data_IF_858873735409
#
_entry.id   IF_858873735409
#
_cell.length_a   1.000
_cell.length_b   1.000
_cell.length_c   1.000
_cell.angle_alpha   90.00
_cell.angle_beta   90.00
_cell.angle_gamma   90.00
#
_symmetry.space_group_name_H-M   'P 1'
#
loop_
_entity.id
_entity.type
_entity.pdbx_description
1 polymer ?
#
# COMPACT_ATOMS: atom_id res chain seq x y z
N UNK A 1 2.96 -9.76 -9.68
CA UNK A 1 3.60 -8.89 -9.57
C UNK A 1 3.18 -7.68 -10.36
N UNK A 2 2.12 -7.55 -11.10
CA UNK A 2 1.03 -6.93 -11.63
C UNK A 2 0.20 -5.85 -10.75
N UNK A 3 0.01 -6.36 -9.65
CA UNK A 3 -1.00 -6.10 -8.85
C UNK A 3 0.13 -5.23 -7.87
N UNK A 4 0.93 -5.72 -7.32
CA UNK A 4 2.43 -4.95 -7.08
C UNK A 4 2.75 -3.86 -7.48
N UNK A 5 2.56 -3.52 -8.75
CA UNK A 5 3.16 -2.74 -9.29
C UNK A 5 2.06 -1.38 -9.55
N UNK A 6 1.03 -1.79 -10.07
CA UNK A 6 -0.25 -1.16 -9.86
C UNK A 6 -0.65 -0.24 -8.54
N UNK A 7 -0.47 -0.91 -7.37
CA UNK A 7 -0.81 -0.82 -6.24
C UNK A 7 0.31 0.44 -5.28
N UNK A 8 1.52 0.22 -6.45
CA UNK A 8 3.01 0.80 -5.57
C UNK A 8 2.63 2.13 -6.77
N UNK A 9 1.90 2.14 -7.90
CA UNK A 9 1.90 3.41 -8.71
C UNK A 9 0.66 4.39 -8.34
N UNK A 10 -0.49 3.59 -7.56
CA UNK A 10 -1.56 4.43 -6.97
C UNK A 10 -0.91 5.10 -5.81
N UNK A 11 -0.14 4.43 -4.77
CA UNK A 11 0.39 5.16 -3.57
C UNK A 11 1.35 6.40 -3.86
N UNK A 12 1.99 6.15 -5.23
CA UNK A 12 2.55 7.36 -5.58
C UNK A 12 1.68 8.70 -6.27
N UNK A 13 0.97 8.33 -7.03
CA UNK A 13 -0.52 9.08 -6.70
C UNK A 13 -1.22 9.64 -6.15
N UNK A 14 -1.66 9.12 -4.95
CA UNK A 14 -1.72 9.40 -3.76
C UNK A 14 -1.39 10.14 -2.94
N UNK A 15 0.05 9.79 -2.83
CA UNK A 15 1.18 10.77 -1.86
C UNK A 15 1.21 12.05 -3.25
N UNK A 16 1.30 11.89 -4.01
CA UNK A 16 1.43 13.18 -4.78
C UNK A 16 0.44 13.97 -4.64
N UNK A 17 -0.64 13.51 -4.55
CA UNK A 17 -2.09 14.79 -4.56
C UNK A 17 -2.04 15.13 -3.28
N UNK A 18 -2.23 13.95 -2.46
CA UNK A 18 -1.79 14.53 -0.83
C UNK A 18 -1.13 15.46 -0.16
N UNK A 19 0.28 15.45 -0.86
CA UNK A 19 0.83 16.50 -0.64
C UNK A 19 0.89 17.77 -1.64
N UNK A 20 0.10 17.70 -2.33
CA UNK A 20 -0.74 18.84 -3.58
C UNK A 20 0.73 19.39 -4.62
N UNK A 21 1.71 18.52 -4.25
CA UNK A 21 2.97 18.12 -5.51
C UNK A 21 1.85 18.17 -7.18
N UNK A 22 0.97 17.52 -7.00
CA UNK A 22 0.19 17.57 -8.27
C UNK A 22 -1.55 18.31 -8.26
N UNK A 23 -2.20 18.44 -8.74
CA UNK A 23 -3.80 18.85 -9.13
C UNK A 23 -4.24 17.26 -8.78
N UNK A 24 -5.58 17.18 -8.30
CA UNK A 24 -6.20 16.31 -8.07
C UNK A 24 -6.59 15.29 -9.59
N UNK A 25 -6.89 16.30 -10.45
CA UNK A 25 -7.31 15.90 -11.63
C UNK A 25 -5.65 15.67 -12.76
N UNK A 26 -4.85 15.83 -12.19
CA UNK A 26 -3.77 15.29 -13.00
C UNK A 26 -3.45 16.62 -14.03
N UNK A 27 -4.10 17.52 -13.86
CA UNK A 27 -4.10 18.91 -14.59
C UNK A 27 -2.80 19.99 -14.45
N UNK A 28 -2.01 19.67 -13.89
CA UNK A 28 -1.02 20.28 -13.55
C UNK A 28 -0.08 19.88 -12.13
N UNK A 29 1.03 20.90 -12.04
CA UNK A 29 1.89 20.85 -10.69
C UNK A 29 1.00 21.54 -9.96
N UNK A 30 1.28 21.36 -8.49
CA UNK A 30 0.62 22.51 -7.63
C UNK A 30 1.13 23.71 -7.25
N UNK A 31 1.01 24.40 -6.22
CA UNK A 31 0.96 25.74 -6.49
C UNK A 31 2.25 25.94 -5.40
N UNK A 32 3.41 25.75 -5.80
CA UNK A 32 4.80 26.07 -4.92
C UNK A 32 5.03 27.44 -4.37
N UNK A 33 4.20 28.25 -4.28
CA UNK A 33 4.14 29.86 -3.73
C UNK A 33 3.27 28.97 -2.15
N UNK A 34 2.47 27.93 -2.05
CA UNK A 34 1.96 27.61 -0.74
C UNK A 34 2.69 26.78 -0.02
N UNK A 35 2.64 27.43 1.34
CA UNK A 35 4.40 26.81 1.81
C UNK A 35 3.74 25.36 2.50
N UNK A 36 2.97 24.70 2.44
CA UNK A 36 2.47 23.17 2.30
C UNK A 36 3.25 22.64 1.23
N UNK A 37 3.29 23.26 0.21
CA UNK A 37 3.17 22.27 -0.95
C UNK A 37 5.07 22.57 -1.26
N UNK A 38 5.43 23.96 -0.81
CA UNK A 38 6.93 24.00 -0.85
C UNK A 38 7.65 23.27 0.36
N UNK A 39 7.70 23.01 1.25
CA UNK A 39 7.60 22.01 2.71
C UNK A 39 7.48 20.79 1.84
N UNK A 40 6.40 20.05 0.98
CA UNK A 40 6.49 18.49 0.62
C UNK A 40 7.88 18.28 -0.27
N UNK A 41 7.84 19.47 -1.13
CA UNK A 41 9.07 19.49 -2.23
C UNK A 41 10.68 19.38 -1.70
N UNK A 42 10.57 20.31 -0.45
CA UNK A 42 12.01 20.20 0.09
C UNK A 42 11.88 18.63 1.26
N UNK A 43 10.24 17.77 1.57
CA UNK A 43 10.30 16.76 2.07
C UNK A 43 11.13 15.95 1.36
N UNK A 44 10.48 15.84 -0.30
CA UNK A 44 10.71 15.04 -1.64
C UNK A 44 12.86 15.03 -1.58
N UNK A 45 13.01 16.24 -1.61
CA UNK A 45 14.47 16.38 -1.60
C UNK A 45 15.29 15.77 -0.50
N UNK A 46 15.10 16.22 0.68
CA UNK A 46 15.51 15.18 1.58
C UNK A 46 15.16 13.68 1.77
N UNK A 47 14.08 13.52 1.39
CA UNK A 47 13.54 11.90 0.93
C UNK A 47 14.69 11.46 0.12
N UNK A 48 15.21 12.02 -0.54
CA UNK A 48 15.75 11.31 -1.61
C UNK A 48 17.40 11.49 -1.58
N UNK A 49 17.77 12.79 -0.74
CA UNK A 49 19.41 12.71 -0.18
C UNK A 49 19.21 11.66 0.46
N UNK A 50 18.90 11.34 1.94
CA UNK A 50 19.08 10.47 2.60
C UNK A 50 18.88 9.14 1.86
N UNK A 51 17.93 9.12 1.08
CA UNK A 51 17.76 7.62 0.39
C UNK A 51 19.33 7.26 -0.34
N UNK A 52 19.89 7.88 -0.84
CA UNK A 52 21.35 7.90 -1.54
C UNK A 52 22.23 8.31 -1.02
N UNK A 53 21.99 8.87 0.15
CA UNK A 53 23.23 8.87 1.31
C UNK A 53 23.94 8.23 1.63
N UNK A 54 25.09 7.77 1.29
CA UNK A 54 26.64 6.69 2.10
C UNK A 54 27.26 6.94 2.89
N UNK A 55 27.55 6.97 3.55
CA UNK A 55 28.28 7.80 4.46
C UNK A 55 29.53 6.30 4.80
N UNK A 56 30.96 6.66 4.11
CA UNK A 56 31.91 5.58 4.02
C UNK A 56 32.96 6.72 5.38
N UNK A 57 33.15 5.49 6.75
CA UNK A 57 33.23 6.05 7.47
C UNK A 57 34.58 4.62 7.71
N UNK A 58 35.99 4.62 7.54
CA UNK A 58 36.91 4.39 8.06
C UNK A 58 36.66 2.75 6.69
N UNK A 59 36.51 3.09 5.71
CA UNK A 59 36.79 1.77 4.42
C UNK A 59 34.75 1.16 4.54
N UNK A 60 33.90 1.85 5.59
CA UNK A 60 32.92 0.90 5.34
C UNK A 60 31.82 1.61 5.36
N UNK A 61 31.15 1.41 4.31
CA UNK A 61 29.57 2.22 3.73
C UNK A 61 28.31 1.61 4.63
N UNK A 62 27.58 2.64 5.03
CA UNK A 62 26.96 2.56 6.48
C UNK A 62 26.04 3.40 5.54
N UNK A 63 24.69 2.38 5.39
CA UNK A 63 23.27 3.08 5.06
C UNK A 63 22.79 3.66 6.31
N UNK A 64 21.41 4.83 6.45
CA UNK A 64 20.98 5.26 7.26
C UNK A 64 19.53 4.55 8.14
N UNK A 65 20.01 3.70 9.13
CA UNK A 65 19.30 2.72 9.48
C UNK A 65 17.88 3.75 9.88
N UNK A 66 16.76 3.46 9.60
CA UNK A 66 15.38 4.14 10.14
C UNK A 66 15.72 5.73 9.26
N UNK A 67 16.20 5.87 7.89
CA UNK A 67 15.69 6.70 7.37
C UNK A 67 14.58 7.64 7.04
N UNK A 68 13.76 6.42 6.82
CA UNK A 68 12.03 6.78 6.45
C UNK A 68 11.73 8.25 8.58
N UNK A 69 11.80 7.45 8.89
CA UNK A 69 11.57 7.71 10.28
C UNK A 69 12.57 9.53 10.36
N UNK A 70 13.38 9.42 10.88
CA UNK A 70 14.40 10.46 10.03
C UNK A 70 14.11 11.88 9.47
N UNK A 71 13.43 11.24 8.24
CA UNK A 71 12.75 12.08 6.92
C UNK A 71 11.81 13.00 7.34
N UNK A 72 10.84 12.32 8.15
CA UNK A 72 9.98 12.89 8.51
C UNK A 72 10.03 13.74 9.82
N UNK A 73 10.61 13.07 10.44
CA UNK A 73 10.84 14.33 11.91
C UNK A 73 11.44 15.44 11.47
N UNK A 74 12.73 15.54 10.35
CA UNK A 74 13.71 16.62 9.85
C UNK A 74 12.43 17.83 8.72
N UNK A 75 11.32 16.53 7.68
CA UNK A 75 10.61 17.77 7.54
C UNK A 75 9.15 18.37 8.14
N UNK A 76 8.37 17.65 9.65
CA UNK A 76 8.13 17.76 10.35
C UNK A 76 8.58 19.64 11.09
N UNK A 77 10.05 19.03 11.83
CA UNK A 77 10.64 20.20 12.27
C UNK A 77 10.67 21.63 11.29
N UNK A 78 10.84 21.40 10.00
CA UNK A 78 10.74 22.35 9.37
C UNK A 78 9.49 23.04 9.02
N UNK A 79 8.14 21.90 9.00
CA UNK A 79 6.73 22.21 8.75
C UNK A 79 6.99 23.21 10.34
N UNK A 80 6.96 23.47 11.20
CA UNK A 80 6.83 23.95 12.33
C UNK A 80 7.56 25.06 12.63
N UNK A 81 8.92 24.86 12.03
CA UNK A 81 10.07 26.24 11.73
C UNK A 81 8.86 27.36 10.84
N UNK A 82 8.52 26.85 9.68
CA UNK A 82 7.71 27.17 8.14
C UNK A 82 6.50 27.70 8.85
N UNK A 83 5.92 27.50 10.27
CA UNK A 83 4.50 27.78 10.13
C UNK A 83 3.26 27.20 10.12
N UNK A 84 3.76 25.89 8.98
CA UNK A 84 2.49 25.05 8.26
C UNK A 84 2.07 23.83 9.19
N UNK A 85 2.69 23.61 10.17
CA UNK A 85 2.27 22.52 11.25
C UNK A 85 2.32 23.72 12.71
N UNK A 86 1.12 23.16 13.69
CA UNK A 86 1.40 23.78 14.97
C UNK A 86 1.85 22.72 15.86
N UNK A 87 2.47 23.50 16.33
CA UNK A 87 2.47 22.27 18.13
C UNK A 87 1.20 21.96 18.42
N UNK A 88 0.85 20.91 18.95
CA UNK A 88 -0.81 20.55 20.07
C UNK A 88 -0.68 21.06 21.56
N UNK A 89 -1.35 21.47 21.85
CA UNK A 89 -1.92 22.21 22.94
C UNK A 89 -1.47 21.14 23.93
N UNK A 90 -1.93 20.19 23.74
CA UNK A 90 -1.37 18.49 24.61
C UNK A 90 -0.51 17.75 24.26
N UNK A 91 0.06 17.14 24.62
CA UNK A 91 1.17 15.88 23.95
C UNK A 91 0.24 14.68 24.51
N UNK A 92 -0.69 14.87 25.72
CA UNK A 92 -1.11 13.32 25.61
C UNK A 92 -2.68 13.31 24.76
N UNK A 93 -3.99 12.44 24.72
CA UNK A 93 -5.16 12.51 24.44
C UNK A 93 -5.93 12.20 25.71
N UNK A 94 -6.77 12.59 26.31
CA UNK A 94 -7.58 12.58 26.99
C UNK A 94 -8.26 12.08 26.93
N UNK A 95 -8.66 10.53 27.29
CA UNK A 95 -10.35 10.05 27.13
C UNK A 95 -9.77 9.06 25.26
N UNK A 96 -8.52 8.25 25.23
CA UNK A 96 -8.18 8.13 24.26
C UNK A 96 -9.03 6.49 23.79
N UNK A 97 -9.27 6.04 25.47
CA UNK A 97 -10.06 4.27 25.37
C UNK A 97 -11.25 5.00 25.44
N UNK A 98 -11.85 5.67 26.04
CA UNK A 98 -13.35 6.10 25.97
C UNK A 98 -13.77 6.39 24.74
N UNK A 99 -13.26 7.17 23.91
CA UNK A 99 -13.56 7.28 22.49
C UNK A 99 -13.62 5.70 21.85
N UNK A 100 -12.27 5.09 21.74
CA UNK A 100 -13.14 3.66 21.31
C UNK A 100 -14.24 2.95 22.08
N UNK A 101 -14.86 3.17 22.92
CA UNK A 101 -16.01 2.84 23.42
C UNK A 101 -17.31 3.17 22.85
N UNK A 102 -17.15 4.03 21.89
CA UNK A 102 -18.23 4.71 21.14
C UNK A 102 -18.55 3.59 19.76
N UNK A 103 -17.50 3.28 19.42
CA UNK A 103 -18.03 2.63 18.17
C UNK A 103 -17.39 1.01 18.24
N UNK A 104 -16.16 0.51 19.51
CA UNK A 104 -16.24 -0.88 19.67
C UNK A 104 -18.12 -1.72 20.15
N UNK A 105 -18.12 -2.81 19.36
CA UNK A 105 -18.80 -3.90 19.70
C UNK A 105 -20.02 -2.94 19.12
N UNK A 106 -20.38 -2.28 18.00
CA UNK A 106 -21.58 -1.43 17.51
C UNK A 106 -21.65 -1.83 16.00
N UNK A 107 -20.78 -3.01 15.51
CA UNK A 107 -21.31 -3.63 14.04
C UNK A 107 -22.58 -3.81 13.76
N UNK A 108 -23.09 -3.41 12.77
CA UNK A 108 -24.93 -4.23 12.62
C UNK A 108 -24.12 -5.28 11.27
N UNK A 109 -23.53 -6.35 11.82
CA UNK A 109 -23.44 -7.53 11.14
C UNK A 109 -25.07 -7.99 9.91
N UNK A 110 -26.43 -8.06 10.28
CA UNK A 110 -27.21 -7.83 9.97
C UNK A 110 -27.61 -7.16 8.89
N UNK A 111 -27.17 -5.89 9.31
CA UNK A 111 -28.07 -4.71 8.18
C UNK A 111 -26.54 -4.57 7.17
N UNK A 112 -25.35 -5.16 7.38
CA UNK A 112 -24.21 -5.26 6.15
C UNK A 112 -24.59 -6.00 5.13
N UNK A 113 -25.33 -7.76 5.78
CA UNK A 113 -25.73 -8.57 4.66
C UNK A 113 -26.54 -8.22 4.13
N UNK A 114 -27.29 -7.30 3.74
CA UNK A 114 -28.77 -6.48 2.98
C UNK A 114 -27.88 -6.46 1.56
N UNK A 115 -28.52 -6.75 0.17
CA UNK A 115 -28.10 -7.08 -1.07
C UNK A 115 -27.48 -5.82 -1.84
N UNK A 116 -28.18 -4.79 -1.04
CA UNK A 116 -27.72 -3.29 -1.64
C UNK A 116 -25.96 -3.12 -1.04
N UNK A 117 -25.68 -3.48 0.09
CA UNK A 117 -24.22 -3.85 -0.07
C UNK A 117 -23.33 -5.02 -0.27
N UNK A 118 -23.82 -6.03 -0.90
CA UNK A 118 -23.26 -7.10 -1.38
C UNK A 118 -22.11 -7.03 -1.87
N UNK A 119 -22.25 -5.63 -2.95
CA UNK A 119 -21.43 -5.03 -4.23
C UNK A 119 -20.13 -3.89 -3.40
N UNK A 120 -20.68 -3.68 -2.55
CA UNK A 120 -19.76 -2.90 -1.80
C UNK A 120 -18.66 -3.65 -0.78
N UNK A 121 -19.49 -4.41 0.07
CA UNK A 121 -18.57 -5.70 0.48
C UNK A 121 -17.49 -6.75 -0.37
N UNK A 122 -17.90 -6.85 -1.84
CA UNK A 122 -16.93 -7.64 -3.06
C UNK A 122 -15.86 -7.06 -2.93
N UNK A 123 -16.24 -5.15 -3.10
CA UNK A 123 -15.17 -3.92 -3.66
C UNK A 123 -14.12 -3.97 -2.76
N UNK A 124 -14.43 -4.19 -1.37
CA UNK A 124 -13.72 -4.12 0.03
C UNK A 124 -12.72 -5.22 -0.22
N UNK A 125 -13.33 -6.33 -0.08
CA UNK A 125 -12.88 -7.54 -0.01
C UNK A 125 -11.46 -7.99 -1.09
N UNK A 126 -11.97 -7.56 -2.73
CA UNK A 126 -11.59 -7.80 -3.46
C UNK A 126 -9.99 -7.01 -3.09
N UNK A 127 -10.43 -5.84 -2.92
CA UNK A 127 -8.94 -4.60 -2.84
C UNK A 127 -8.19 -5.37 -1.51
N UNK A 128 -8.82 -5.39 -0.52
CA UNK A 128 -7.78 -5.73 0.61
C UNK A 128 -6.94 -7.38 0.69
N UNK A 129 -7.79 -8.65 0.12
CA UNK A 129 -7.49 -9.25 -0.34
C UNK A 129 -5.83 -9.60 -1.09
N UNK A 130 -6.52 -8.47 -2.85
CA UNK A 130 -5.12 -8.56 -3.95
C UNK A 130 -3.88 -7.37 -2.94
N UNK A 131 -4.35 -6.37 -1.95
CA UNK A 131 -3.72 -5.46 -1.13
C UNK A 131 -2.48 -6.57 -0.10
N UNK A 132 -3.07 -7.24 0.47
CA UNK A 132 -2.45 -8.31 1.07
C UNK A 132 -1.33 -9.31 0.74
N UNK A 133 -2.39 -9.82 -0.65
CA UNK A 133 -1.15 -10.96 -1.67
C UNK A 133 -0.22 -10.30 -2.08
N UNK A 134 -0.14 -8.80 -2.38
CA UNK A 134 0.84 -7.98 -3.34
C UNK A 134 1.78 -7.81 -1.96
N UNK A 135 1.19 -7.49 -0.85
CA UNK A 135 2.14 -7.18 -0.02
C UNK A 135 3.23 -8.28 0.82
N UNK A 136 2.38 -9.45 0.85
CA UNK A 136 2.68 -10.52 1.26
C UNK A 136 3.60 -11.07 0.62
N UNK A 137 3.87 -11.23 -0.53
CA UNK A 137 4.55 -12.03 -1.56
C UNK A 137 5.79 -10.98 -1.94
N UNK A 138 6.02 -9.65 -1.63
CA UNK A 138 6.75 -8.65 -1.81
C UNK A 138 7.62 -8.80 -0.31
N UNK A 139 6.75 -8.64 0.57
CA UNK A 139 7.54 -9.21 1.97
C UNK A 139 8.46 -10.71 1.89
N UNK A 140 7.64 -11.61 1.62
CA UNK A 140 8.55 -12.70 1.89
C UNK A 140 9.29 -13.17 1.19
N UNK A 141 9.67 -12.26 -0.32
CA UNK A 141 10.96 -11.88 -1.52
C UNK A 141 12.06 -11.52 -0.73
N UNK A 142 11.27 -10.42 0.39
CA UNK A 142 12.70 -9.52 0.58
C UNK A 142 13.11 -10.84 1.90
N UNK A 143 12.39 -11.42 2.54
CA UNK A 143 12.70 -12.03 3.66
C UNK A 143 13.43 -13.24 3.38
N UNK A 144 13.24 -13.39 2.24
CA UNK A 144 14.37 -14.59 1.62
C UNK A 144 13.02 -16.21 1.71
N UNK A 145 12.01 -15.83 2.10
CA UNK A 145 11.03 -16.86 2.37
C UNK A 145 10.38 -17.56 0.64
N UNK A 146 10.65 -17.23 -0.05
CA UNK A 146 10.13 -17.61 -1.38
C UNK A 146 11.21 -19.24 -1.68
N UNK A 147 10.17 -20.39 -2.16
CA UNK A 147 11.00 -21.28 -2.71
C UNK A 147 11.67 -21.47 -3.72
N UNK A 148 12.11 -22.41 -4.28
CA UNK A 148 12.70 -22.32 -5.43
C UNK A 148 11.81 -22.27 -6.79
N UNK A 149 10.73 -22.76 -6.79
CA UNK A 149 9.79 -22.15 -7.72
C UNK A 149 9.35 -21.13 -7.68
N UNK A 150 9.34 -20.19 -7.00
CA UNK A 150 8.86 -18.78 -6.90
C UNK A 150 7.62 -18.46 -5.67
N UNK A 151 7.03 -19.86 -5.09
CA UNK A 151 5.52 -19.70 -4.13
C UNK A 151 6.23 -19.36 -2.73
N UNK A 152 4.96 -18.83 -2.16
CA UNK A 152 5.24 -18.33 -0.86
C UNK A 152 4.68 -19.52 0.15
N UNK A 153 5.20 -20.36 0.45
CA UNK A 153 4.05 -21.61 0.74
C UNK A 153 3.31 -21.52 2.48
N UNK A 154 3.75 -19.74 2.85
CA UNK A 154 2.93 -19.77 4.06
C UNK A 154 2.05 -18.64 3.96
N UNK A 155 1.82 -18.44 2.90
CA UNK A 155 0.74 -17.52 2.15
C UNK A 155 -0.56 -17.90 2.91
N UNK A 156 -1.11 -18.78 2.52
CA UNK A 156 -2.16 -19.53 3.74
C UNK A 156 -2.09 -19.02 5.15
N UNK A 157 -1.19 -19.23 6.15
CA UNK A 157 -1.19 -18.36 7.46
C UNK A 157 -1.41 -16.98 7.54
N UNK A 158 -0.74 -16.27 6.49
CA UNK A 158 -0.89 -14.92 6.36
C UNK A 158 -2.01 -14.48 6.49
N UNK A 159 -2.86 -15.08 5.36
CA UNK A 159 -4.69 -14.74 5.36
C UNK A 159 -5.32 -15.07 6.06
N UNK A 160 -4.75 -15.93 6.92
CA UNK A 160 -5.57 -16.56 8.35
C UNK A 160 -5.64 -15.51 9.17
N UNK A 161 -4.07 -14.65 9.74
CA UNK A 161 -3.48 -14.23 10.12
C UNK A 161 -4.15 -12.51 10.12
N UNK A 162 -4.43 -12.02 8.67
CA UNK A 162 -5.19 -11.23 8.10
C UNK A 162 -6.45 -11.08 8.58
N UNK A 163 -6.99 -12.47 7.88
CA UNK A 163 -8.52 -12.41 8.71
C UNK A 163 -9.17 -12.02 9.78
N UNK A 164 -8.25 -12.84 10.81
CA UNK A 164 -8.77 -12.24 11.78
C UNK A 164 -8.54 -11.04 12.29
N UNK A 165 -7.22 -10.63 12.13
CA UNK A 165 -7.22 -9.30 12.57
C UNK A 165 -7.84 -8.53 11.89
N UNK A 166 -8.55 -8.66 10.92
CA UNK A 166 -9.66 -7.65 10.01
C UNK A 166 -11.06 -8.00 10.87
N UNK A 167 -11.23 -9.20 10.90
CA UNK A 167 -12.76 -9.53 12.01
C UNK A 167 -12.62 -8.72 13.19
N UNK A 168 -10.96 -8.56 14.12
CA UNK A 168 -11.05 -8.05 15.28
C UNK A 168 -11.30 -6.81 15.11
N UNK A 169 -10.42 -6.27 14.48
CA UNK A 169 -10.29 -4.77 14.24
C UNK A 169 -12.05 -4.09 13.57
N UNK A 170 -12.87 -4.79 12.67
CA UNK A 170 -14.14 -4.78 12.92
C UNK A 170 -15.20 -4.80 13.97
N UNK A 171 -14.95 -5.53 14.84
CA UNK A 171 -15.55 -6.05 16.17
C UNK A 171 -15.19 -4.33 17.03
N UNK A 172 -13.86 -3.82 17.06
CA UNK A 172 -13.87 -2.79 17.76
C UNK A 172 -14.29 -1.51 16.98
N UNK A 173 -14.68 -1.68 15.90
CA UNK A 173 -15.09 -0.40 15.22
C UNK A 173 -14.00 0.71 14.24
N UNK A 174 -12.96 -0.31 13.95
CA UNK A 174 -11.86 0.04 13.08
C UNK A 174 -12.27 -0.46 11.97
N UNK A 175 -11.21 0.23 10.70
CA UNK A 175 -11.43 -0.19 9.44
C UNK A 175 -10.42 -1.45 9.30
N UNK A 176 -10.82 -1.82 7.89
CA UNK A 176 -9.59 -2.82 7.47
C UNK A 176 -8.40 -3.17 8.49
N UNK A 177 -7.98 -3.96 8.71
CA UNK A 177 -6.56 -4.55 9.41
C UNK A 177 -5.82 -5.43 8.37
N UNK A 178 -4.66 -4.93 7.91
CA UNK A 178 -3.99 -5.31 6.50
C UNK A 178 -2.73 -5.43 7.03
N UNK A 179 -2.07 -6.04 6.05
CA UNK A 179 -0.50 -6.25 6.14
C UNK A 179 -0.03 -4.92 5.64
N UNK A 180 1.00 -4.21 6.40
CA UNK A 180 1.69 -3.02 5.63
C UNK A 180 3.00 -3.37 4.80
N UNK A 181 3.12 -2.50 3.95
CA UNK A 181 4.69 -2.18 2.62
C UNK A 181 5.93 -2.37 4.09
N UNK A 182 5.44 -1.52 4.80
CA UNK A 182 6.38 -0.56 5.88
C UNK A 182 7.17 -1.32 6.53
N UNK A 183 6.66 -2.63 6.76
CA UNK A 183 6.98 -3.76 7.55
C UNK A 183 8.60 -4.45 6.40
N UNK A 184 8.66 -4.24 5.45
CA UNK A 184 9.67 -4.32 4.37
C UNK A 184 10.74 -3.73 5.69
N UNK A 185 10.91 -2.36 5.73
CA UNK A 185 12.11 -1.63 6.20
C UNK A 185 12.34 -2.27 7.83
N UNK A 186 11.37 -2.95 8.84
CA UNK A 186 11.68 -4.08 9.63
C UNK A 186 12.69 -5.10 9.23
N UNK A 187 12.17 -5.46 8.10
CA UNK A 187 12.83 -7.10 7.10
C UNK A 187 14.11 -6.84 6.99
N UNK A 188 14.58 -5.67 6.41
CA UNK A 188 15.76 -4.89 6.04
C UNK A 188 16.66 -4.80 6.98
N UNK A 189 16.35 -4.25 8.12
CA UNK A 189 16.90 -3.74 9.42
C UNK A 189 17.31 -5.20 10.29
N UNK A 190 16.74 -6.67 10.10
CA UNK A 190 17.62 -8.21 10.26
C UNK A 190 16.21 -8.60 11.36
N UNK A 191 14.95 -7.95 11.12
CA UNK A 191 13.89 -8.44 12.12
C UNK A 191 13.27 -9.88 11.31
N UNK A 192 13.42 -10.87 12.01
CA UNK A 192 13.33 -12.58 11.68
C UNK A 192 12.32 -12.96 12.54
N UNK A 193 11.82 -12.54 13.34
CA UNK A 193 10.83 -13.21 14.70
C UNK A 193 9.37 -12.09 14.80
N UNK A 194 8.49 -13.02 15.22
CA UNK A 194 6.94 -12.24 15.90
C UNK A 194 7.28 -11.69 16.48
N UNK A 195 8.07 -11.59 17.94
CA UNK A 195 8.50 -10.80 18.54
C UNK A 195 8.60 -9.13 17.91
N UNK A 196 9.51 -9.10 16.66
CA UNK A 196 9.33 -7.59 16.17
C UNK A 196 7.95 -6.87 15.77
N UNK A 197 6.99 -7.61 15.38
CA UNK A 197 5.07 -7.73 15.26
C UNK A 197 4.70 -7.30 16.83
N UNK A 198 5.02 -8.03 17.78
CA UNK A 198 4.84 -7.86 18.86
C UNK A 198 5.17 -6.40 19.92
N UNK A 199 6.27 -6.13 19.70
CA UNK A 199 6.78 -4.68 19.98
C UNK A 199 6.20 -3.49 19.14
N UNK A 200 6.23 -4.12 17.74
CA UNK A 200 5.38 -3.00 16.52
C UNK A 200 4.08 -2.68 16.94
N UNK A 201 3.35 -3.53 17.54
CA UNK A 201 1.73 -3.54 18.37
C UNK A 201 1.54 -2.50 19.69
N UNK A 202 2.69 -3.07 20.64
CA UNK A 202 2.84 -2.36 21.61
C UNK A 202 3.24 -1.12 21.74
N UNK A 203 4.01 -0.54 20.26
CA UNK A 203 4.36 1.19 20.28
C UNK A 203 3.34 1.07 19.44
N UNK A 204 2.28 0.77 18.77
CA UNK A 204 1.08 1.06 18.28
C UNK A 204 -0.35 1.53 19.50
N UNK A 205 -0.17 0.67 20.52
CA UNK A 205 -0.96 1.15 21.70
C UNK A 205 -0.56 2.21 22.16
N UNK A 206 1.00 2.68 22.50
CA UNK A 206 1.39 3.24 23.58
C UNK A 206 1.75 4.41 22.45
N UNK A 207 1.14 4.56 21.01
CA UNK A 207 1.25 5.46 20.32
C UNK A 207 -0.33 6.23 20.37
N UNK A 208 -1.04 5.55 20.86
CA UNK A 208 -2.81 5.97 20.93
C UNK A 208 -3.09 7.02 21.92
N UNK A 209 -1.98 7.24 22.82
CA UNK A 209 -1.87 8.04 23.77
C UNK A 209 -1.17 9.78 23.56
N UNK A 210 -0.52 9.05 22.15
CA UNK A 210 0.34 9.91 21.90
C UNK A 210 0.04 10.39 20.68
N UNK A 211 -1.35 10.27 20.67
CA UNK A 211 -2.00 10.46 19.22
C UNK A 211 -2.01 12.37 18.83
N UNK A 212 -2.29 13.17 19.66
CA UNK A 212 -1.99 14.48 19.37
C UNK A 212 -0.43 14.73 18.39
N UNK A 213 0.66 14.10 19.32
CA UNK A 213 2.20 14.54 18.63
C UNK A 213 1.94 13.72 17.59
N UNK A 214 1.37 12.16 16.95
CA UNK A 214 2.03 12.15 15.76
C UNK A 214 0.85 12.39 14.60
N UNK A 215 -0.35 12.93 15.20
CA UNK A 215 -1.29 13.86 14.06
C UNK A 215 -0.86 15.09 13.87
N UNK A 216 -0.30 15.68 14.49
CA UNK A 216 0.38 17.04 14.36
C UNK A 216 1.66 17.20 12.67
N UNK A 217 2.16 15.34 12.53
CA UNK A 217 2.92 15.41 11.56
C UNK A 217 1.90 15.55 9.67
N UNK A 218 2.26 16.74 9.01
CA UNK A 218 1.68 16.62 7.95
C UNK A 218 1.89 15.93 6.80
N UNK A 219 0.64 15.63 5.72
CA UNK A 219 0.80 14.78 4.66
C UNK A 219 2.17 15.17 4.02
N UNK A 220 2.56 16.30 4.30
CA UNK A 220 3.83 17.02 3.33
C UNK A 220 5.28 16.49 3.76
N UNK A 221 5.11 15.92 4.68
CA UNK A 221 6.39 15.07 5.50
C UNK A 221 6.26 13.31 5.09
N UNK A 222 4.92 12.90 4.99
CA UNK A 222 4.73 11.57 5.08
C UNK A 222 4.59 11.06 3.44
N UNK A 223 3.83 11.87 2.64
CA UNK A 223 4.22 11.65 1.14
C UNK A 223 5.46 11.60 0.74
N UNK A 224 6.67 12.01 0.61
CA UNK A 224 7.86 11.49 -0.02
C UNK A 224 8.11 10.28 0.53
N UNK A 225 7.89 9.63 1.59
CA UNK A 225 8.12 8.39 1.96
C UNK A 225 7.27 7.29 1.32
N UNK A 226 6.10 7.50 1.21
CA UNK A 226 4.86 6.95 -0.05
C UNK A 226 5.25 6.78 -0.76
N UNK A 227 6.19 8.02 -1.38
CA UNK A 227 6.68 7.58 -3.00
C UNK A 227 7.87 6.72 -2.98
N UNK A 228 8.72 6.72 -2.29
CA UNK A 228 9.82 5.59 -2.22
C UNK A 228 9.31 4.27 -1.82
N UNK A 229 8.28 3.98 -1.06
CA UNK A 229 7.55 2.79 -0.62
C UNK A 229 6.67 2.52 -2.57
N UNK A 230 5.77 3.38 -2.81
CA UNK A 230 5.21 3.16 -4.19
C UNK A 230 6.61 2.45 -5.39
N UNK A 231 7.59 3.49 -5.26
CA UNK A 231 8.76 3.05 -6.28
C UNK A 231 9.17 1.46 -5.77
N UNK A 232 9.59 1.33 -4.68
CA UNK A 232 9.79 -0.01 -4.03
C UNK A 232 9.07 -1.31 -4.51
N UNK A 233 7.71 -0.94 -4.64
CA UNK A 233 6.89 -2.08 -5.07
C UNK A 233 6.95 -1.95 -6.77
N UNK A 234 7.25 -1.40 -7.48
CA UNK A 234 7.20 -1.22 -8.67
C UNK A 234 8.59 -2.29 -8.64
N UNK A 235 9.28 -2.25 -8.21
CA UNK A 235 10.89 -3.38 -8.33
C UNK A 235 10.43 -4.75 -9.11
N UNK A 236 9.14 -5.71 -8.81
CA UNK A 236 8.84 -6.50 -9.54
C UNK A 236 8.50 -6.38 -10.91
N UNK A 237 8.31 -5.18 -11.46
CA UNK A 237 8.34 -5.29 -12.72
C UNK A 237 9.72 -5.40 -13.44
N UNK A 238 11.02 -5.82 -13.09
CA UNK A 238 12.12 -6.10 -13.65
C UNK A 238 12.30 -7.15 -14.12
N UNK A 239 11.20 -8.51 -13.56
CA UNK A 239 11.05 -9.61 -13.81
C UNK A 239 9.79 -9.85 -14.61
N UNK A 240 9.22 -9.26 -15.19
CA UNK A 240 8.46 -9.40 -16.34
C UNK A 240 8.94 -9.45 -17.40
N UNK A 241 8.44 -10.29 -18.26
CA UNK A 241 8.98 -10.50 -19.51
C UNK A 241 8.17 -9.14 -20.46
N UNK A 242 8.56 -8.57 -21.32
CA UNK A 242 8.44 -7.74 -22.06
C UNK A 242 7.23 -8.13 -23.58
N UNK A 243 6.98 -9.54 -23.29
CA UNK A 243 6.43 -10.49 -24.52
C UNK A 243 4.96 -9.83 -23.87
N UNK A 244 4.01 -9.12 -25.01
CA UNK A 244 3.14 -8.60 -25.33
C UNK A 244 1.73 -9.46 -24.87
N UNK A 245 1.59 -10.89 -24.67
CA UNK A 245 0.92 -11.46 -23.47
C UNK A 245 0.89 -11.21 -22.26
N UNK A 246 2.31 -11.37 -21.24
CA UNK A 246 2.31 -10.88 -20.33
C UNK A 246 1.98 -9.44 -19.89
N UNK A 247 2.92 -8.51 -20.74
CA UNK A 247 2.92 -7.24 -20.65
C UNK A 247 1.57 -6.10 -20.42
N UNK A 248 0.72 -6.59 -21.57
CA UNK A 248 -0.60 -6.03 -21.73
C UNK A 248 -1.11 -5.79 -20.44
N UNK A 249 -1.65 -7.12 -20.28
CA UNK A 249 -2.82 -7.12 -18.99
C UNK A 249 -1.59 -6.01 -17.83
N UNK A 250 -0.58 -6.42 -17.38
CA UNK A 250 0.27 -5.56 -16.30
C UNK A 250 0.05 -4.20 -16.64
N UNK A 251 0.39 -3.82 -17.59
CA UNK A 251 0.38 -2.29 -18.14
C UNK A 251 -1.31 -1.56 -17.95
N UNK A 252 -1.88 -2.43 -18.42
CA UNK A 252 -3.11 -2.09 -18.35
C UNK A 252 -3.51 -1.62 -16.99
N UNK A 253 -3.39 -2.94 -16.24
CA UNK A 253 -3.95 -2.82 -14.57
C UNK A 253 -2.99 -1.71 -13.62
N UNK A 254 -2.12 -1.38 -14.48
CA UNK A 254 -0.97 -0.03 -13.52
C UNK A 254 -2.07 1.60 -14.42
N UNK A 255 -2.45 1.19 -15.36
CA UNK A 255 -2.59 2.33 -15.73
C UNK A 255 -4.38 2.78 -15.21
N UNK A 256 -4.84 1.25 -15.44
CA UNK A 256 -6.51 1.45 -14.57
C UNK A 256 -6.13 1.63 -13.01
N UNK A 257 -4.90 1.22 -12.15
CA UNK A 257 -4.93 1.69 -10.50
C UNK A 257 -4.68 2.87 -10.63
N UNK A 258 -3.87 3.35 -11.73
CA UNK A 258 -3.72 5.03 -11.07
C UNK A 258 -4.78 5.94 -11.82
N UNK A 259 -5.88 5.88 -12.24
CA UNK A 259 -6.78 6.70 -12.49
C UNK A 259 -8.02 6.11 -11.89
N UNK A 260 -8.25 5.01 -11.24
CA UNK A 260 -9.34 4.61 -11.35
C UNK A 260 -9.31 4.09 -9.58
N UNK A 261 -7.97 4.11 -9.53
CA UNK A 261 -7.79 3.34 -7.78
C UNK A 261 -7.84 1.57 -8.02
N UNK A 262 -6.51 1.13 -7.67
CA UNK A 262 -6.38 -0.44 -6.96
C UNK A 262 -7.37 -1.50 -7.43
N UNK A 263 -8.78 -1.45 -6.77
CA UNK A 263 -9.68 -2.01 -7.43
C UNK A 263 -10.18 -2.49 -8.95
N UNK A 264 -10.20 -1.09 -9.39
CA UNK A 264 -10.91 -0.67 -10.80
C UNK A 264 -9.01 -1.57 -11.74
N UNK A 265 -8.67 -0.82 -11.36
CA UNK A 265 -7.24 -1.69 -12.10
C UNK A 265 -6.97 -3.14 -12.33
N UNK A 266 -7.03 -4.09 -11.19
CA UNK A 266 -7.48 -5.15 -10.85
C UNK A 266 -8.30 -5.96 -11.85
N UNK A 267 -9.48 -5.03 -12.07
CA UNK A 267 -10.90 -5.65 -12.87
C UNK A 267 -10.29 -5.27 -14.02
N UNK A 268 -9.69 -4.06 -14.41
CA UNK A 268 -9.78 -4.23 -15.91
C UNK A 268 -8.16 -4.79 -16.31
N UNK A 269 -7.07 -4.79 -15.28
CA UNK A 269 -6.03 -6.13 -15.76
C UNK A 269 -6.74 -7.48 -16.09
N UNK A 270 -7.64 -7.92 -14.86
CA UNK A 270 -8.05 -9.22 -15.02
C UNK A 270 -8.71 -9.64 -16.22
N UNK A 271 -9.76 -8.81 -16.10
CA UNK A 271 -10.11 -9.10 -17.75
C UNK A 271 -9.74 -9.04 -19.08
N UNK A 272 -8.54 -8.11 -19.10
CA UNK A 272 -7.27 -7.77 -20.40
C UNK A 272 -6.99 -9.00 -20.43
N UNK A 273 -6.36 -9.55 -19.24
CA UNK A 273 -5.31 -11.17 -19.12
C UNK A 273 -6.35 -11.85 -20.03
N UNK A 274 -8.11 -12.06 -19.16
CA UNK A 274 -8.31 -13.25 -19.98
C UNK A 274 -8.73 -12.78 -21.63
N UNK A 275 -9.13 -11.90 -21.91
CA UNK A 275 -9.17 -11.97 -23.19
C UNK A 275 -8.12 -11.60 -23.99
N UNK A 276 -6.54 -11.27 -24.07
CA UNK A 276 -5.70 -11.52 -24.76
C UNK A 276 -5.37 -13.04 -24.57
N UNK A 277 -5.04 -13.80 -24.01
CA UNK A 277 -4.86 -15.03 -23.61
C UNK A 277 -5.95 -15.93 -24.20
N UNK A 278 -7.35 -15.76 -24.46
CA UNK A 278 -8.13 -16.09 -24.75
C UNK A 278 -7.87 -15.95 -26.73
N UNK A 279 -7.70 -14.90 -27.00
CA UNK A 279 -7.49 -14.06 -28.17
C UNK A 279 -6.17 -14.98 -29.04
N UNK A 280 -5.71 -14.97 -27.95
CA UNK A 280 -4.03 -16.02 -28.42
C UNK A 280 -4.10 -17.37 -28.53
N UNK A 281 -4.85 -17.91 -27.88
CA UNK A 281 -5.24 -19.38 -27.82
C UNK A 281 -6.10 -19.81 -29.11
N UNK A 282 -7.12 -18.66 -29.40
CA UNK A 282 -8.07 -18.77 -30.83
C UNK A 282 -6.91 -18.49 -32.09
N UNK A 283 -6.29 -17.85 -31.99
CA UNK A 283 -5.45 -16.94 -33.09
C UNK A 283 -4.31 -17.35 -33.45
N UNK A 284 -3.51 -17.80 -32.70
CA UNK A 284 -2.03 -19.04 -32.66
C UNK A 284 -2.28 -20.21 -33.22
N UNK A 285 -1.26 -20.49 -33.43
CA UNK A 285 -0.96 -22.47 -34.02
C UNK A 285 -0.25 -22.74 -33.03
N UNK A 286 0.06 -21.90 -31.92
CA UNK A 286 1.12 -22.63 -30.65
C UNK A 286 -0.17 -22.79 -29.56
N UNK A 287 -1.18 -23.74 -29.85
CA UNK A 287 -2.14 -23.86 -28.76
C UNK A 287 -1.31 -25.12 -27.41
N UNK A 288 -1.20 -24.32 -26.57
CA UNK A 288 -0.67 -24.60 -24.87
C UNK A 288 -2.52 -24.38 -24.24
N UNK A 289 -2.52 -25.57 -23.67
CA UNK A 289 -4.04 -25.39 -22.55
C UNK A 289 -2.97 -24.11 -20.92
N UNK A 290 -1.96 -24.30 -21.02
CA UNK A 290 -1.43 -22.97 -19.98
C UNK A 290 -1.35 -21.92 -20.20
N UNK A 291 -2.12 -21.53 -21.66
CA UNK A 291 -2.19 -20.27 -21.82
C UNK A 291 -3.84 -19.77 -21.77
N UNK A 292 -4.40 -20.70 -21.49
CA UNK A 292 -5.79 -20.39 -21.13
C UNK A 292 -6.19 -20.02 -19.95
N UNK A 293 -6.73 -18.97 -18.97
CA UNK A 293 -7.26 -18.36 -18.09
C UNK A 293 -7.89 -19.28 -17.43
N UNK A 294 -7.96 -19.74 -16.11
CA UNK A 294 -8.53 -20.99 -15.37
C UNK A 294 -10.13 -20.50 -15.48
N UNK A 295 -10.35 -21.07 -14.91
CA UNK A 295 -12.24 -21.01 -14.57
C UNK A 295 -12.21 -20.16 -13.74
N UNK A 296 -11.28 -20.13 -12.46
CA UNK A 296 -11.51 -19.61 -11.23
C UNK A 296 -10.89 -17.83 -11.80
N UNK A 297 -10.02 -17.44 -12.39
CA UNK A 297 -9.20 -16.39 -12.99
C UNK A 297 -10.83 -15.78 -13.71
N UNK A 298 -11.55 -16.58 -14.80
CA UNK A 298 -12.34 -15.98 -15.27
C UNK A 298 -13.43 -15.50 -14.23
N UNK A 299 -13.79 -16.17 -13.36
CA UNK A 299 -14.92 -15.89 -12.34
C UNK A 299 -14.63 -14.91 -11.51
N UNK A 300 -13.28 -14.35 -11.36
CA UNK A 300 -13.16 -13.54 -10.40
C UNK A 300 -12.74 -12.41 -11.55
N UNK A 301 -12.78 -12.18 -12.64
CA UNK A 301 -12.75 -11.51 -13.25
C UNK A 301 -13.81 -10.48 -13.97
N UNK A 302 -15.06 -11.50 -13.42
CA UNK A 302 -16.56 -10.87 -13.96
C UNK A 302 -16.89 -10.47 -12.08
N UNK A 303 -16.26 -11.47 -11.15
CA UNK A 303 -16.91 -10.78 -10.02
C UNK A 303 -15.99 -9.43 -10.00
N UNK A 304 -14.66 -8.57 -10.30
CA UNK A 304 -14.26 -7.79 -9.80
C UNK A 304 -14.75 -6.81 -11.10
N UNK A 305 -15.14 -7.04 -12.13
CA UNK A 305 -15.98 -5.90 -12.82
C UNK A 305 -17.48 -5.57 -12.26
N UNK A 306 -18.26 -6.07 -11.44
CA UNK A 306 -19.11 -5.79 -10.25
C UNK A 306 -19.40 -4.16 -9.63
N UNK A 307 -18.15 -4.00 -9.53
CA UNK A 307 -17.69 -2.54 -8.42
C UNK A 307 -17.83 -1.62 -9.61
N UNK A 308 -17.63 -1.86 -11.06
CA UNK A 308 -18.19 -0.57 -12.66
C UNK A 308 -19.52 0.10 -12.23
N UNK A 309 -20.37 -0.81 -11.50
CA UNK A 309 -21.50 -1.01 -11.76
C UNK A 309 -22.48 -0.78 -10.64
N UNK A 310 -21.15 -0.12 -9.32
CA UNK A 310 -21.59 0.53 -7.96
C UNK A 310 -21.11 2.12 -8.27
#
# INVERSE_FOLDING_TARGET
IGISAGLGLFIIRTALVNAKLVAENFKGLGDFSQPSVALAGIGLIICLVLNYARFTIKGRTYKIRGAILLRIIITTVLGLIMGVVKFPESIFTKGALSSLGNVAFKADVLGALRPEYIAFMLAFFISDFFSTLGTALGLANKAGMMDENGNFPLIGKVFLVDSMGTITGAIMGLSVVTTYVESATGVEVGGRTGLASVVTGLLFIAAVFFAPLFLMIPTAATSPALILIGISMMNGLKSVDFDPLKWTPVAILMIGSLFGGTPKGIAIGLVTYCIVNIMYYTFTDERSKETLPSLFTIVLALLTCLQFFI
#
